data_IF_825538780356
#
_entry.id   IF_825538780356
#
_cell.length_a   1.000
_cell.length_b   1.000
_cell.length_c   1.000
_cell.angle_alpha   90.00
_cell.angle_beta   90.00
_cell.angle_gamma   90.00
#
_symmetry.space_group_name_H-M   'P 1'
#
loop_
_entity.id
_entity.type
_entity.pdbx_description
1 polymer ?
#
# COMPACT_ATOMS: atom_id res chain seq x y z
N UNK A 1 -0.67 10.94 7.16
CA UNK A 1 -0.18 9.72 7.13
C UNK A 1 0.02 9.90 5.70
N UNK A 2 1.41 9.21 4.83
CA UNK A 2 1.70 8.97 3.55
C UNK A 2 2.45 8.07 3.34
N UNK A 3 1.76 6.95 1.99
CA UNK A 3 2.74 5.94 2.08
C UNK A 3 3.89 6.17 0.80
N UNK A 4 4.96 5.41 0.40
CA UNK A 4 5.87 5.29 -0.31
C UNK A 4 4.38 5.52 -1.26
N UNK A 5 5.22 6.43 -2.21
CA UNK A 5 4.50 6.58 -3.71
C UNK A 5 3.72 7.66 -3.75
N UNK A 6 2.94 7.81 -2.75
CA UNK A 6 2.11 9.35 -2.14
C UNK A 6 2.40 10.51 -2.48
N UNK A 7 2.30 11.55 -2.90
CA UNK A 7 2.36 12.91 -2.41
C UNK A 7 1.44 13.94 -1.74
N UNK A 8 1.74 14.43 -1.16
CA UNK A 8 0.86 15.74 -0.79
C UNK A 8 1.63 16.93 -0.31
N UNK A 9 0.32 17.92 -0.60
CA UNK A 9 0.32 19.63 -0.82
C UNK A 9 -0.20 20.00 0.79
N UNK A 10 0.44 20.76 1.26
CA UNK A 10 -0.25 21.31 2.51
C UNK A 10 0.66 22.91 2.83
N UNK A 11 -0.88 23.32 3.00
CA UNK A 11 -0.27 25.15 3.58
C UNK A 11 0.01 25.04 4.63
N UNK A 12 1.11 25.74 5.05
CA UNK A 12 1.73 26.00 6.70
C UNK A 12 1.18 27.32 6.51
N UNK A 13 0.74 28.16 7.89
CA UNK A 13 0.29 29.12 8.06
C UNK A 13 1.08 29.65 9.06
N UNK A 14 2.47 30.41 9.32
CA UNK A 14 3.46 31.14 10.22
C UNK A 14 3.11 31.67 11.40
N UNK A 15 2.22 31.44 12.26
CA UNK A 15 1.58 32.51 13.02
C UNK A 15 1.98 32.18 14.60
N UNK A 16 2.53 31.54 14.67
CA UNK A 16 3.33 30.84 16.29
C UNK A 16 4.68 32.37 16.61
N UNK A 17 4.77 32.13 17.96
CA UNK A 17 5.41 33.28 18.08
C UNK A 17 7.47 32.67 17.72
N UNK A 18 7.78 33.81 17.28
CA UNK A 18 8.89 33.56 16.22
C UNK A 18 9.83 32.89 17.34
N UNK A 19 10.40 31.58 16.38
CA UNK A 19 11.27 30.33 17.25
C UNK A 19 11.81 29.23 16.17
N UNK A 20 12.24 28.37 16.58
CA UNK A 20 12.78 27.14 15.96
C UNK A 20 11.52 25.98 16.14
N UNK A 21 10.89 25.16 14.95
CA UNK A 21 10.02 24.21 15.04
C UNK A 21 10.51 22.91 14.72
N UNK A 22 10.78 21.96 15.57
CA UNK A 22 10.62 20.71 14.68
C UNK A 22 9.76 20.39 13.92
N UNK A 23 9.83 20.02 12.37
CA UNK A 23 9.44 19.19 11.53
C UNK A 23 9.22 17.56 11.40
N UNK A 24 9.06 16.98 11.72
CA UNK A 24 9.34 15.29 12.52
C UNK A 24 8.21 14.24 11.63
N UNK A 25 9.22 13.47 11.11
CA UNK A 25 8.24 12.36 10.48
C UNK A 25 9.17 10.52 11.57
N UNK A 26 7.78 9.88 11.47
CA UNK A 26 8.45 8.35 12.10
C UNK A 26 7.28 7.79 11.08
N UNK A 27 8.00 6.15 10.90
CA UNK A 27 6.66 5.26 10.15
C UNK A 27 5.73 4.92 11.09
N UNK A 28 4.72 4.40 10.59
CA UNK A 28 3.47 3.93 10.72
C UNK A 28 3.51 2.62 10.20
N UNK A 29 3.35 1.25 11.43
CA UNK A 29 3.60 0.43 11.27
C UNK A 29 3.06 -0.60 11.42
N UNK A 30 2.09 -1.32 10.82
CA UNK A 30 0.79 -1.97 11.35
C UNK A 30 0.81 -3.88 11.21
N UNK A 31 2.07 -4.36 10.61
CA UNK A 31 2.14 -5.54 10.91
C UNK A 31 2.69 -5.76 12.53
N UNK A 32 2.22 -6.66 13.11
CA UNK A 32 2.66 -7.18 14.00
C UNK A 32 3.82 -7.98 14.01
N UNK A 33 4.95 -7.90 15.01
CA UNK A 33 6.01 -8.96 14.87
C UNK A 33 7.00 -8.84 13.70
N UNK A 34 6.60 -7.80 12.86
CA UNK A 34 7.78 -7.58 11.69
C UNK A 34 8.76 -6.29 12.11
N UNK A 35 10.02 -6.83 11.88
CA UNK A 35 10.99 -5.59 12.79
C UNK A 35 11.15 -4.26 11.63
N UNK A 36 11.09 -3.19 11.96
CA UNK A 36 10.73 -2.06 10.92
C UNK A 36 12.06 -0.72 11.89
N UNK A 37 12.48 0.18 11.23
CA UNK A 37 13.10 0.99 11.82
C UNK A 37 12.04 2.16 12.34
N UNK A 38 12.23 1.88 13.66
CA UNK A 38 11.49 2.74 14.66
C UNK A 38 12.25 4.38 14.79
N UNK A 39 12.93 4.56 14.20
CA UNK A 39 13.31 6.05 14.01
C UNK A 39 12.65 6.99 14.04
N UNK A 40 12.97 8.53 14.74
CA UNK A 40 11.91 9.70 13.91
C UNK A 40 13.14 10.45 13.21
N UNK A 41 13.03 11.17 12.20
CA UNK A 41 13.55 12.15 11.32
C UNK A 41 12.64 13.30 11.36
N UNK A 42 13.65 14.60 11.46
CA UNK A 42 13.30 15.41 11.75
C UNK A 42 14.16 17.07 11.20
N UNK A 43 13.65 17.65 10.17
CA UNK A 43 14.51 19.15 10.23
C UNK A 43 13.48 20.33 10.88
N UNK A 44 14.52 21.40 10.87
CA UNK A 44 13.91 22.59 11.80
C UNK A 44 13.29 23.24 10.87
N UNK A 45 12.10 24.07 10.58
CA UNK A 45 11.11 25.40 10.39
C UNK A 45 11.46 26.12 11.29
N UNK A 46 12.47 27.50 11.03
CA UNK A 46 13.00 28.61 11.60
C UNK A 46 12.45 29.71 11.26
N UNK A 47 11.54 30.48 12.13
CA UNK A 47 11.06 31.91 12.10
C UNK A 47 12.69 33.01 11.73
N UNK A 48 12.72 34.15 10.68
CA UNK A 48 13.51 34.22 10.28
C UNK A 48 13.78 35.38 11.68
N UNK A 49 12.87 35.99 12.05
CA UNK A 49 12.89 36.74 13.21
C UNK A 49 12.37 36.01 14.82
N UNK A 50 13.23 35.09 14.81
CA UNK A 50 13.86 33.81 15.74
C UNK A 50 14.39 34.62 16.83
N UNK A 51 14.13 35.12 18.24
CA UNK A 51 15.17 35.69 19.12
C UNK A 51 16.36 35.12 19.14
N UNK A 52 16.13 33.46 18.98
CA UNK A 52 17.20 32.43 18.95
C UNK A 52 17.36 31.31 17.87
N UNK A 53 18.28 32.17 16.79
CA UNK A 53 18.70 31.71 15.68
C UNK A 53 19.64 30.11 15.53
N UNK A 54 19.46 29.68 14.63
CA UNK A 54 20.92 28.46 14.89
C UNK A 54 21.91 28.73 15.06
N UNK A 55 22.48 29.86 14.66
CA UNK A 55 23.50 29.87 15.11
C UNK A 55 24.11 31.23 16.27
N UNK A 56 23.03 31.41 16.88
CA UNK A 56 22.65 32.35 17.55
C UNK A 56 22.96 31.60 19.43
N UNK A 57 22.23 30.95 19.71
CA UNK A 57 21.85 30.32 21.45
C UNK A 57 21.98 28.96 20.65
N UNK A 58 21.50 28.20 22.09
CA UNK A 58 21.96 27.08 22.04
C UNK A 58 20.44 26.50 22.65
N UNK A 59 19.07 26.91 21.97
CA UNK A 59 17.58 26.56 22.32
C UNK A 59 17.58 25.02 21.24
N UNK A 60 16.66 24.14 22.08
CA UNK A 60 16.21 23.06 21.50
C UNK A 60 14.84 23.60 20.70
N UNK A 61 15.01 23.36 19.14
CA UNK A 61 13.18 23.69 18.64
C UNK A 61 12.14 22.87 19.35
N UNK A 62 10.94 23.64 18.90
CA UNK A 62 9.87 23.10 19.76
C UNK A 62 9.57 21.83 19.18
N UNK A 63 9.22 20.60 19.84
CA UNK A 63 8.84 19.77 19.81
C UNK A 63 7.49 19.16 19.09
N UNK A 64 7.68 18.78 18.11
CA UNK A 64 6.45 18.36 17.18
C UNK A 64 5.45 16.61 17.88
N UNK A 65 3.96 16.59 18.28
CA UNK A 65 3.46 15.72 18.65
C UNK A 65 3.27 15.04 17.50
N UNK A 66 4.13 13.46 17.49
CA UNK A 66 3.77 12.40 16.52
C UNK A 66 2.49 11.10 17.22
N UNK A 67 1.59 10.86 16.19
CA UNK A 67 0.67 9.76 16.53
C UNK A 67 1.47 8.33 16.94
N UNK A 68 1.35 7.18 18.00
CA UNK A 68 2.09 6.10 17.93
C UNK A 68 2.38 5.52 16.88
N UNK A 69 3.48 4.72 16.16
CA UNK A 69 3.56 4.56 14.60
C UNK A 69 2.82 3.05 15.04
N UNK A 70 1.94 2.99 15.72
CA UNK A 70 1.07 1.58 16.15
C UNK A 70 -0.66 2.09 15.64
N UNK A 71 -0.70 3.24 16.37
CA UNK A 71 -1.89 4.34 15.63
C UNK A 71 -2.91 3.86 14.67
N UNK A 72 -3.40 2.79 14.30
CA UNK A 72 -3.85 2.76 13.47
C UNK A 72 -4.83 3.60 12.74
N UNK A 73 -5.54 4.04 13.78
CA UNK A 73 -7.02 4.37 14.34
C UNK A 73 -6.60 6.05 13.91
N UNK A 74 -5.76 6.34 14.30
CA UNK A 74 -5.45 7.83 13.56
C UNK A 74 -4.28 8.03 12.28
N UNK A 75 -4.53 7.19 11.91
CA UNK A 75 -4.27 6.83 10.31
C UNK A 75 -4.98 6.20 8.77
N UNK A 76 -6.25 5.80 9.80
CA UNK A 76 -7.23 5.56 9.07
C UNK A 76 -8.54 7.05 8.90
N UNK A 77 -8.43 7.62 10.26
CA UNK A 77 -9.02 8.80 9.94
C UNK A 77 -8.53 10.22 9.55
N UNK A 78 -7.32 9.88 8.99
CA UNK A 78 -6.38 10.76 8.19
C UNK A 78 -6.80 9.86 6.57
N UNK A 79 -6.94 9.04 6.03
CA UNK A 79 -7.11 8.82 4.79
C UNK A 79 -8.44 8.55 4.46
N UNK A 80 -9.36 8.11 5.67
CA UNK A 80 -10.81 8.53 4.81
C UNK A 80 -11.70 9.55 4.56
N UNK A 81 -10.67 10.74 5.18
CA UNK A 81 -11.03 12.58 4.84
C UNK A 81 -10.44 12.62 3.79
N UNK A 82 -9.60 11.80 3.05
CA UNK A 82 -9.34 12.24 1.84
C UNK A 82 -10.50 12.73 0.49
N UNK A 83 -10.79 13.74 0.33
CA UNK A 83 -11.68 14.09 -1.23
C UNK A 83 -11.22 14.51 -2.13
N UNK A 84 -12.11 14.04 -3.73
CA UNK A 84 -11.90 15.53 -4.27
C UNK A 84 -12.50 16.96 -3.84
N UNK A 85 -11.38 17.72 -5.19
CA UNK A 85 -11.66 19.12 -4.31
C UNK A 85 -13.54 19.75 -4.96
N UNK A 86 -13.55 18.99 -5.78
CA UNK A 86 -15.27 18.86 -6.63
C UNK A 86 -15.45 17.71 -6.57
N UNK A 87 -17.41 17.30 -7.10
CA UNK A 87 -17.68 16.30 -7.88
C UNK A 87 -17.12 15.72 -9.09
N UNK A 88 -16.91 14.60 -8.93
CA UNK A 88 -16.14 13.91 -10.35
C UNK A 88 -17.07 12.59 -10.53
N UNK A 89 -16.81 12.35 -12.03
CA UNK A 89 -17.54 11.36 -12.94
C UNK A 89 -16.71 9.88 -12.78
N UNK A 90 -17.50 9.42 -11.80
CA UNK A 90 -16.86 8.23 -11.31
C UNK A 90 -17.51 6.98 -12.71
N UNK A 91 -17.05 6.29 -12.70
CA UNK A 91 -17.93 5.03 -13.62
C UNK A 91 -18.72 3.92 -13.05
N UNK A 92 -20.15 4.13 -13.66
CA UNK A 92 -21.08 3.00 -12.60
C UNK A 92 -21.33 1.59 -13.35
N UNK A 93 -21.25 1.72 -14.66
CA UNK A 93 -21.20 0.46 -15.12
C UNK A 93 -20.12 0.18 -15.34
N UNK A 94 -20.00 -1.13 -15.25
CA UNK A 94 -18.59 -1.71 -14.91
C UNK A 94 -18.28 -2.98 -15.71
N UNK A 95 -17.30 -2.84 -16.73
CA UNK A 95 -16.85 -4.14 -17.64
C UNK A 95 -16.42 -4.62 -16.78
N UNK A 96 -15.61 -4.83 -15.99
CA UNK A 96 -14.61 -5.76 -15.67
C UNK A 96 -14.61 -5.26 -13.61
N UNK A 97 -15.03 -7.11 -12.47
CA UNK A 97 -15.01 -6.76 -11.71
C UNK A 97 -14.06 -7.72 -11.31
N UNK A 98 -12.93 -6.89 -10.37
CA UNK A 98 -11.62 -7.70 -10.02
C UNK A 98 -11.64 -7.54 -8.34
N UNK A 99 -11.31 -8.79 -7.74
CA UNK A 99 -10.97 -8.80 -6.34
C UNK A 99 -9.26 -9.59 -6.62
N UNK A 100 -8.47 -8.23 -5.91
CA UNK A 100 -6.71 -9.01 -5.70
C UNK A 100 -6.69 -9.28 -4.65
N UNK A 101 -6.52 -10.25 -3.55
CA UNK A 101 -5.99 -10.55 -2.35
C UNK A 101 -4.32 -10.17 -2.35
N UNK A 102 -3.61 -9.31 -1.48
CA UNK A 102 -2.38 -8.66 -1.31
C UNK A 102 -2.25 -9.07 0.06
N UNK A 103 -0.67 -9.67 0.37
CA UNK A 103 -0.29 -9.79 1.22
C UNK A 103 1.04 -10.54 0.98
N UNK A 104 1.66 -10.74 2.06
CA UNK A 104 3.13 -11.48 2.59
C UNK A 104 2.99 -12.84 2.05
N UNK A 105 4.14 -13.63 2.04
CA UNK A 105 3.88 -15.38 1.91
C UNK A 105 5.31 -16.17 2.31
N UNK A 106 5.20 -17.03 2.34
CA UNK A 106 6.53 -17.81 3.07
C UNK A 106 6.75 -18.91 2.13
N UNK A 107 7.99 -18.87 1.36
CA UNK A 107 8.60 -19.87 0.80
C UNK A 107 9.32 -20.43 1.69
N UNK A 108 9.57 -22.08 0.79
CA UNK A 108 10.73 -23.12 1.64
C UNK A 108 12.03 -22.19 1.49
N UNK A 109 13.09 -22.36 2.32
CA UNK A 109 14.15 -21.62 1.77
C UNK A 109 15.02 -23.04 1.35
N UNK A 110 15.29 -22.34 -0.09
CA UNK A 110 16.58 -23.47 -0.89
C UNK A 110 17.53 -24.41 0.00
N UNK A 111 17.25 -25.69 -0.61
CA UNK A 111 18.77 -26.48 0.32
C UNK A 111 20.23 -25.83 0.07
N UNK A 112 20.80 -25.77 0.97
CA UNK A 112 22.01 -25.48 1.15
C UNK A 112 22.38 -23.89 0.91
N UNK A 113 21.24 -23.25 1.16
CA UNK A 113 21.23 -21.32 1.09
C UNK A 113 21.52 -20.76 2.62
N UNK A 114 22.35 -19.97 2.68
CA UNK A 114 22.76 -19.29 3.77
C UNK A 114 21.33 -18.59 4.94
N UNK A 115 21.93 -18.88 6.04
CA UNK A 115 20.57 -18.62 6.76
C UNK A 115 20.20 -16.84 6.77
N UNK A 116 21.08 -16.33 6.28
CA UNK A 116 20.71 -15.08 5.89
C UNK A 116 20.21 -14.04 5.12
N UNK A 117 19.80 -15.58 3.85
CA UNK A 117 18.83 -15.64 2.61
C UNK A 117 17.57 -16.11 3.54
N UNK A 118 17.39 -16.12 4.42
CA UNK A 118 16.31 -17.15 4.93
C UNK A 118 15.65 -16.62 6.40
N UNK A 119 15.42 -15.54 6.65
CA UNK A 119 14.92 -14.74 7.39
C UNK A 119 13.72 -14.28 7.58
N UNK A 120 13.06 -15.58 7.43
CA UNK A 120 11.51 -16.03 7.72
C UNK A 120 11.44 -17.01 8.66
N UNK A 121 10.11 -16.52 9.74
CA UNK A 121 9.34 -17.63 10.30
C UNK A 121 10.38 -19.24 9.97
N UNK A 122 10.76 -19.74 11.38
CA UNK A 122 11.24 -21.19 11.16
C UNK A 122 12.50 -21.74 9.73
N UNK A 123 12.80 -20.51 9.83
CA UNK A 123 13.97 -20.73 8.68
C UNK A 123 13.66 -20.60 7.03
N UNK A 124 12.88 -19.96 7.03
CA UNK A 124 11.52 -19.84 5.62
C UNK A 124 12.57 -18.90 5.13
N UNK A 125 12.28 -18.54 4.10
CA UNK A 125 12.16 -17.29 2.81
C UNK A 125 10.77 -15.91 2.86
N UNK A 126 10.85 -14.89 2.96
CA UNK A 126 9.45 -13.91 2.64
C UNK A 126 9.36 -13.74 0.95
N UNK A 127 8.36 -14.15 0.74
CA UNK A 127 8.09 -13.10 -0.20
C UNK A 127 6.22 -12.44 -0.58
N UNK A 128 6.02 -12.15 -1.34
CA UNK A 128 4.39 -11.52 -1.54
C UNK A 128 3.78 -12.09 -2.69
N UNK A 129 2.38 -11.62 -2.63
CA UNK A 129 2.05 -11.99 -3.96
C UNK A 129 0.62 -11.32 -4.11
N UNK A 130 0.22 -11.14 -5.01
CA UNK A 130 -1.04 -11.11 -5.35
C UNK A 130 -2.34 -11.71 -6.01
N UNK A 131 -3.52 -12.35 -5.79
CA UNK A 131 -4.41 -13.36 -5.83
C UNK A 131 -3.16 -14.52 -6.18
N UNK A 132 -2.30 -14.84 -5.05
CA UNK A 132 -1.67 -16.52 -4.68
C UNK A 132 -0.10 -16.43 -6.00
N UNK A 133 -0.45 -15.43 -6.71
CA UNK A 133 0.65 -14.91 -7.75
C UNK A 133 1.86 -14.42 -6.89
N UNK A 134 2.94 -15.17 -6.87
CA UNK A 134 4.23 -14.10 -6.78
C UNK A 134 4.99 -13.77 -7.90
N UNK A 135 5.09 -12.68 -8.27
CA UNK A 135 5.43 -12.06 -9.94
C UNK A 135 7.32 -12.14 -9.83
N UNK A 136 7.52 -12.93 -10.55
CA UNK A 136 8.65 -12.91 -11.52
C UNK A 136 9.05 -12.24 -12.96
N UNK A 137 10.07 -11.67 -12.34
CA UNK A 137 10.40 -10.90 -13.02
C UNK A 137 10.65 -11.45 -14.31
N UNK A 138 10.93 -10.96 -15.53
CA UNK A 138 11.57 -12.23 -16.53
C UNK A 138 13.14 -11.58 -16.77
N UNK A 139 14.14 -12.16 -17.06
CA UNK A 139 15.41 -11.91 -17.46
C UNK A 139 15.98 -11.51 -18.29
N UNK A 140 14.97 -12.03 -19.61
CA UNK A 140 15.72 -12.05 -20.64
C UNK A 140 14.93 -10.86 -21.83
N UNK A 141 13.37 -10.68 -21.60
CA UNK A 141 12.81 -9.99 -22.48
C UNK A 141 11.96 -8.60 -21.32
N UNK A 142 11.83 -7.71 -21.58
CA UNK A 142 10.56 -6.80 -20.85
C UNK A 142 9.62 -7.06 -21.76
N UNK A 143 8.41 -7.08 -20.67
CA UNK A 143 6.81 -7.55 -20.67
C UNK A 143 6.18 -6.98 -22.25
N UNK A 144 6.71 -5.64 -22.40
CA UNK A 144 6.41 -4.39 -23.62
C UNK A 144 7.11 -5.27 -24.57
N UNK A 145 8.35 -5.56 -24.70
CA UNK A 145 8.87 -5.84 -26.18
C UNK A 145 8.44 -7.27 -26.20
N UNK A 146 8.53 -8.13 -25.56
CA UNK A 146 7.67 -9.34 -25.55
C UNK A 146 6.33 -9.35 -26.35
N UNK A 147 5.73 -8.63 -25.43
CA UNK A 147 3.89 -8.42 -26.46
C UNK A 147 4.15 -7.96 -27.46
N UNK A 148 4.79 -6.61 -27.73
CA UNK A 148 5.13 -6.24 -29.26
C UNK A 148 5.68 -6.88 -30.23
N UNK A 149 6.78 -7.91 -29.42
CA UNK A 149 7.48 -8.58 -30.59
C UNK A 149 6.83 -10.05 -30.87
N UNK A 150 5.94 -10.60 -30.06
CA UNK A 150 5.36 -11.72 -30.01
C UNK A 150 6.01 -12.37 -29.44
N UNK A 151 6.75 -12.44 -28.88
CA UNK A 151 7.72 -13.31 -28.09
C UNK A 151 7.52 -14.76 -27.14
N UNK A 152 7.30 -15.45 -27.48
CA UNK A 152 6.61 -16.46 -26.67
C UNK A 152 7.48 -17.09 -25.42
N UNK A 153 6.68 -17.24 -24.42
CA UNK A 153 6.91 -18.25 -22.91
C UNK A 153 7.48 -16.91 -21.93
N UNK A 154 7.36 -15.49 -22.32
CA UNK A 154 7.79 -14.48 -21.37
C UNK A 154 6.75 -14.19 -20.41
N UNK A 155 5.03 -14.48 -20.78
CA UNK A 155 4.74 -13.87 -19.81
C UNK A 155 3.37 -14.99 -20.14
N UNK A 156 1.86 -15.20 -18.96
CA UNK A 156 1.08 -15.42 -19.86
C UNK A 156 -0.17 -14.25 -19.41
N UNK A 157 -0.95 -14.74 -19.51
CA UNK A 157 -2.31 -14.00 -19.97
C UNK A 157 -3.69 -13.87 -18.99
N UNK A 158 -3.24 -15.55 -18.17
CA UNK A 158 -4.00 -16.16 -17.07
C UNK A 158 -3.63 -15.78 -15.93
N UNK A 159 -3.90 -14.00 -15.54
CA UNK A 159 -3.39 -13.34 -13.87
C UNK A 159 -4.89 -13.85 -13.46
N UNK A 160 -5.18 -13.94 -12.53
CA UNK A 160 -6.98 -14.52 -12.22
C UNK A 160 -7.56 -13.13 -11.63
N UNK A 161 -8.64 -13.07 -12.00
CA UNK A 161 -10.14 -11.86 -11.85
C UNK A 161 -9.74 -12.09 -10.91
N UNK A 162 -9.90 -13.58 -9.64
CA UNK A 162 -10.29 -13.06 -8.17
C UNK A 162 -9.25 -14.29 -7.30
N UNK A 163 -9.33 -14.58 -6.17
CA UNK A 163 -8.43 -15.39 -5.61
C UNK A 163 -8.55 -16.77 -6.07
N UNK A 164 -7.80 -17.55 -6.39
CA UNK A 164 -8.37 -19.05 -6.84
C UNK A 164 -8.59 -19.57 -5.40
N UNK A 165 -8.47 -19.38 -4.33
CA UNK A 165 -9.18 -19.77 -3.38
C UNK A 165 -9.64 -19.07 -2.04
N UNK A 166 -10.82 -19.06 -1.76
CA UNK A 166 -11.84 -18.12 -0.97
C UNK A 166 -11.67 -18.47 0.55
N UNK A 167 -11.05 -17.70 1.66
CA UNK A 167 -11.05 -18.10 2.79
C UNK A 167 -11.27 -16.77 3.95
N UNK A 168 -11.37 -16.98 4.99
CA UNK A 168 -11.17 -15.38 5.95
C UNK A 168 -10.11 -14.75 5.78
N UNK A 169 -9.99 -14.16 4.34
CA UNK A 169 -8.95 -12.92 4.25
C UNK A 169 -8.01 -12.72 5.72
N UNK A 170 -9.01 -12.10 6.31
CA UNK A 170 -8.40 -11.06 7.22
C UNK A 170 -8.17 -12.31 9.10
N UNK A 171 -9.17 -13.63 9.03
CA UNK A 171 -8.71 -13.93 10.25
C UNK A 171 -7.91 -14.79 10.35
N UNK A 172 -7.91 -16.13 11.09
CA UNK A 172 -6.49 -17.02 11.27
C UNK A 172 -6.61 -17.81 10.50
N UNK A 173 -5.68 -17.57 9.00
CA UNK A 173 -5.10 -18.02 8.06
C UNK A 173 -4.08 -19.08 8.10
N UNK A 174 -4.48 -20.34 7.50
CA UNK A 174 -4.28 -21.69 7.50
C UNK A 174 -2.60 -21.56 6.84
N UNK A 175 -2.28 -22.13 7.25
CA UNK A 175 0.18 -22.72 7.17
C UNK A 175 -0.36 -23.21 5.88
N UNK A 176 -1.31 -23.79 5.21
CA UNK A 176 -1.04 -24.64 3.78
C UNK A 176 -1.41 -23.55 2.85
N UNK A 177 -1.90 -22.40 3.02
CA UNK A 177 -2.46 -21.27 2.12
C UNK A 177 -1.02 -20.38 1.89
N UNK A 178 0.18 -20.23 2.85
CA UNK A 178 0.86 -19.12 3.07
C UNK A 178 2.25 -18.98 2.21
N UNK A 179 2.16 -20.45 1.07
CA UNK A 179 3.07 -20.11 0.14
C UNK A 179 2.79 -20.20 -1.24
N UNK A 180 2.58 -18.94 -2.07
CA UNK A 180 2.29 -18.87 -3.35
C UNK A 180 2.93 -18.76 -4.03
N UNK A 181 2.61 -19.22 -5.63
CA UNK A 181 3.07 -19.60 -6.68
C UNK A 181 4.09 -19.00 -7.27
N UNK A 182 5.10 -18.90 -7.57
CA UNK A 182 6.06 -17.62 -8.46
C UNK A 182 5.36 -18.00 -9.99
N UNK A 183 5.20 -16.37 -10.66
CA UNK A 183 4.72 -16.56 -12.41
C UNK A 183 4.94 -15.26 -12.60
N UNK A 184 4.97 -15.40 -13.85
CA UNK A 184 4.59 -14.11 -15.02
C UNK A 184 3.30 -14.00 -15.47
N UNK A 185 2.49 -13.41 -14.66
CA UNK A 185 0.87 -13.69 -15.04
C UNK A 185 0.84 -12.33 -15.50
N UNK A 186 0.03 -11.60 -16.34
CA UNK A 186 -0.51 -10.64 -16.68
C UNK A 186 -2.38 -10.60 -16.52
N UNK A 187 -2.96 -9.18 -16.20
CA UNK A 187 -4.54 -9.72 -16.83
C UNK A 187 -4.47 -8.46 -17.82
N UNK A 188 -5.02 -8.86 -18.88
CA UNK A 188 -5.77 -8.25 -20.42
C UNK A 188 -6.92 -7.61 -19.87
N UNK A 189 -7.02 -6.27 -20.16
CA UNK A 189 -7.70 -5.43 -20.55
C UNK A 189 -7.94 -5.34 -21.86
N UNK A 190 -9.14 -4.71 -22.13
CA UNK A 190 -9.84 -4.17 -23.48
C UNK A 190 -9.57 -2.74 -23.34
N UNK A 191 -9.18 -2.35 -24.09
CA UNK A 191 -9.10 -0.24 -24.21
C UNK A 191 -10.61 -0.17 -24.27
N UNK A 192 -10.53 1.23 -22.87
CA UNK A 192 -11.96 1.72 -22.75
C UNK A 192 -12.81 1.13 -21.55
N UNK A 193 -11.52 -0.27 -21.08
CA UNK A 193 -12.64 -1.26 -20.40
C UNK A 193 -12.83 -0.08 -19.01
N UNK A 194 -14.33 -0.12 -18.37
CA UNK A 194 -14.02 0.24 -16.86
C UNK A 194 -13.87 -1.12 -16.13
N UNK A 195 -12.62 -0.40 -15.11
CA UNK A 195 -12.47 -1.45 -13.99
C UNK A 195 -12.95 -1.06 -12.54
N UNK A 196 -13.64 -1.82 -11.56
CA UNK A 196 -14.03 -1.94 -10.36
C UNK A 196 -12.54 -3.16 -9.88
N UNK A 197 -11.60 -2.47 -9.17
CA UNK A 197 -11.03 -3.62 -8.25
C UNK A 197 -10.83 -3.32 -6.53
N UNK A 198 -10.81 -3.81 -6.32
CA UNK A 198 -10.77 -4.70 -5.01
C UNK A 198 -9.84 -5.26 -4.33
N UNK A 199 -9.07 -4.19 -3.79
CA UNK A 199 -7.93 -4.78 -3.49
C UNK A 199 -7.89 -5.32 -1.65
N UNK A 200 -7.82 -7.02 -1.68
CA UNK A 200 -7.83 -7.63 0.03
C UNK A 200 -6.82 -7.37 0.12
N UNK A 201 -6.25 -6.81 1.47
CA UNK A 201 -5.51 -7.58 2.32
C UNK A 201 -5.75 -9.15 2.72
N UNK A 202 -4.66 -9.58 3.02
CA UNK A 202 -4.71 -10.46 3.76
C UNK A 202 -4.00 -10.80 5.12
N UNK A 203 -4.17 -11.84 6.23
CA UNK A 203 -3.46 -11.70 7.33
C UNK A 203 -2.49 -13.15 7.42
N UNK A 204 -1.95 -13.53 6.16
CA UNK A 204 -0.27 -14.42 5.88
C UNK A 204 0.49 -13.83 6.81
N UNK A 205 0.90 -14.15 7.51
CA UNK A 205 2.17 -14.47 8.32
C UNK A 205 1.41 -13.10 9.86
N UNK A 206 1.02 -11.86 8.88
CA UNK A 206 0.88 -10.73 9.70
C UNK A 206 -0.51 -10.02 8.86
N UNK A 207 -1.10 -8.64 9.29
CA UNK A 207 -1.86 -7.81 8.92
C UNK A 207 -0.94 -6.54 8.26
N UNK A 208 -0.74 -6.03 7.23
CA UNK A 208 -0.07 -4.85 6.87
C UNK A 208 -0.49 -4.03 5.98
N UNK A 209 -0.24 -2.43 6.50
CA UNK A 209 -0.23 -1.70 4.92
C UNK A 209 0.35 -1.47 3.60
N UNK A 210 -0.15 -2.05 2.78
CA UNK A 210 0.82 -2.42 1.51
C UNK A 210 0.06 -1.33 0.73
N UNK A 211 1.19 -0.04 0.40
CA UNK A 211 0.86 0.83 -0.33
C UNK A 211 0.82 0.21 -1.79
N UNK A 212 -0.15 0.32 -2.66
CA UNK A 212 -0.47 -0.71 -4.10
C UNK A 212 -0.34 0.58 -5.01
N UNK A 213 0.13 0.63 -5.87
CA UNK A 213 0.87 1.93 -7.06
C UNK A 213 0.54 1.34 -8.55
N UNK A 214 -0.44 1.99 -9.70
CA UNK A 214 -0.33 1.55 -10.42
C UNK A 214 0.15 2.42 -11.48
N UNK A 215 0.82 1.87 -12.53
CA UNK A 215 1.45 2.63 -13.39
C UNK A 215 0.41 2.74 -14.40
N UNK A 216 0.47 3.93 -15.48
CA UNK A 216 -0.04 4.83 -15.94
C UNK A 216 -1.21 5.32 -15.97
N UNK A 217 -1.84 5.31 -14.87
CA UNK A 217 -3.28 5.53 -14.45
C UNK A 217 -3.58 6.42 -13.25
N UNK A 218 -4.31 6.65 -12.95
CA UNK A 218 -5.13 6.98 -11.97
C UNK A 218 -6.15 6.44 -11.80
N UNK A 219 -6.68 6.16 -10.33
CA UNK A 219 -7.96 5.77 -10.04
C UNK A 219 -8.74 6.67 -8.99
N UNK A 220 -9.81 6.10 -8.76
CA UNK A 220 -10.31 6.33 -7.93
C UNK A 220 -10.85 5.59 -6.27
N UNK A 221 -10.43 6.23 -5.46
CA UNK A 221 -10.57 5.26 -4.25
C UNK A 221 -11.96 5.36 -4.02
N UNK A 222 -13.04 4.57 -4.22
CA UNK A 222 -14.58 4.56 -3.70
C UNK A 222 -14.88 4.41 -2.37
N UNK A 223 -14.20 3.30 -1.78
CA UNK A 223 -14.08 2.83 -0.44
C UNK A 223 -12.90 2.27 0.05
N UNK A 224 -12.47 2.26 1.11
CA UNK A 224 -12.06 1.96 2.12
C UNK A 224 -12.86 0.86 3.59
N UNK A 225 -12.79 -0.27 3.58
CA UNK A 225 -12.95 -0.80 5.00
C UNK A 225 -12.37 -1.92 5.53
N UNK A 226 -12.49 -2.14 7.08
CA UNK A 226 -11.73 -3.43 7.45
C UNK A 226 -12.19 -4.68 7.53
N UNK A 227 -11.52 -5.55 7.19
CA UNK A 227 -12.07 -7.30 7.59
C UNK A 227 -11.98 -7.61 5.73
N UNK A 228 -13.30 -8.41 5.26
CA UNK A 228 -13.43 -8.86 4.13
C UNK A 228 -13.96 -8.23 3.04
N UNK A 229 -14.07 -7.97 2.35
CA UNK A 229 -14.78 -6.87 1.24
C UNK A 229 -16.18 -8.22 1.14
N UNK A 230 -17.61 -7.40 1.33
CA UNK A 230 -18.43 -7.76 0.99
C UNK A 230 -19.63 -7.14 -0.08
N UNK A 231 -19.65 -7.51 -1.21
CA UNK A 231 -20.30 -6.60 -2.23
C UNK A 231 -21.91 -6.69 -1.86
N UNK A 232 -22.35 -7.06 -1.48
CA UNK A 232 -23.68 -6.72 -0.68
C UNK A 232 -23.90 -5.75 0.45
N UNK A 233 -23.04 -5.19 1.22
CA UNK A 233 -23.01 -4.67 2.26
C UNK A 233 -21.87 -3.65 2.15
N UNK A 234 -20.92 -3.68 1.38
CA UNK A 234 -20.10 -2.80 1.51
C UNK A 234 -19.97 -1.56 0.31
N UNK A 235 -20.71 -1.97 -0.74
CA UNK A 235 -21.10 -1.11 -2.15
C UNK A 235 -21.98 -0.10 -1.70
N UNK A 236 -22.83 -0.08 -0.36
CA UNK A 236 -23.64 0.99 0.02
C UNK A 236 -22.23 1.78 0.90
N UNK A 237 -21.20 2.25 0.69
CA UNK A 237 -20.94 3.18 1.69
C UNK A 237 -19.23 3.60 0.57
N UNK A 238 -19.50 3.12 -0.80
CA UNK A 238 -18.80 3.50 -2.16
C UNK A 238 -19.23 5.50 -2.65
N UNK A 239 -18.51 6.26 -2.26
CA UNK A 239 -18.35 7.67 -2.42
C UNK A 239 -18.57 7.78 -4.19
N UNK A 240 -19.09 8.05 -4.96
CA UNK A 240 -19.49 8.34 -6.08
C UNK A 240 -19.91 9.88 -6.51
N UNK A 241 -19.15 10.71 -5.68
CA UNK A 241 -19.74 12.11 -5.78
C UNK A 241 -18.33 12.52 -5.94
N UNK A 242 -17.01 12.13 -4.94
CA UNK A 242 -16.24 13.25 -4.30
C UNK A 242 -15.17 12.39 -4.22
N UNK A 243 -14.62 11.06 -4.37
CA UNK A 243 -13.97 10.09 -4.12
C UNK A 243 -12.55 10.83 -4.69
N UNK A 244 -11.59 10.30 -3.89
CA UNK A 244 -9.98 11.40 -3.89
C UNK A 244 -9.33 10.37 -5.41
N UNK A 245 -8.81 11.03 -6.26
CA UNK A 245 -8.35 10.21 -7.49
C UNK A 245 -6.66 10.23 -6.83
N UNK A 246 -6.43 8.71 -7.26
CA UNK A 246 -4.64 8.75 -6.69
C UNK A 246 -4.18 7.65 -7.08
N UNK A 247 -2.98 7.53 -7.62
CA UNK A 247 -1.88 6.57 -8.51
C UNK A 247 -1.48 5.36 -7.67
N UNK A 248 -1.93 5.67 -5.73
CA UNK A 248 -1.21 4.60 -5.20
C UNK A 248 -2.46 4.28 -4.12
N UNK A 249 -2.71 3.72 -3.37
CA UNK A 249 -3.69 3.41 -2.39
C UNK A 249 -3.11 2.41 -1.48
N UNK A 250 -3.34 2.86 0.25
CA UNK A 250 -3.10 2.25 1.41
C UNK A 250 -3.86 0.96 1.57
N UNK A 251 -3.56 -0.16 1.10
CA UNK A 251 -4.10 -1.48 1.75
C UNK A 251 -3.89 -1.97 3.27
N UNK A 252 -4.19 -1.23 4.45
CA UNK A 252 -4.11 -2.46 5.98
C UNK A 252 -5.12 -2.82 6.50
N UNK A 253 -5.02 -4.26 6.23
CA UNK A 253 -5.68 -5.27 6.65
C UNK A 253 -7.60 -5.04 6.44
N UNK A 254 -7.40 -4.23 5.13
CA UNK A 254 -8.57 -3.64 4.85
C UNK A 254 -9.12 -4.04 3.36
N UNK A 255 -9.62 -3.63 2.67
CA UNK A 255 -10.34 -3.82 1.42
C UNK A 255 -10.65 -2.34 0.75
#
# INVERSE_FOLDING_TARGET
MLGPGQTTDVLITANQPPARYYIAARAYASAQGAPFDNTTTTAILEYKTSPCPANGCSATPVSASLPAYNDTATATAFTTTLRSPQKVLVPTDIDENLLFTVGLGLNKCPSGANASNCQGPNGTRFTASMNNVSFVLPSNFSLLQAHHQGIPGVFSTDFPAAPPVNFDYTGNVSRSLWQPVPGTKIYKLKYGARVQLVLQGTSIFTAENHPIHLHGYDFYIVAEGFGNFNPKTDTAKFNLVDPPMRNTASVPGVW
#
